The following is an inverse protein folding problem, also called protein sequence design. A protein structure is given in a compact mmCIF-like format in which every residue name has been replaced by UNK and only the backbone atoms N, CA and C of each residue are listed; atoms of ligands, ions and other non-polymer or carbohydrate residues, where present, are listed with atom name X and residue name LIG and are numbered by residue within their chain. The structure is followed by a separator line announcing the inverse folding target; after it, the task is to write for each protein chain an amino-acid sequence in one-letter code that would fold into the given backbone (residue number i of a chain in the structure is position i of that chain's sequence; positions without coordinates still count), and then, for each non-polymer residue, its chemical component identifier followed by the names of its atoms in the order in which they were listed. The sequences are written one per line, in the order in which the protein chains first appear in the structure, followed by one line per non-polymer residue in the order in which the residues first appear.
data_IF_305028516982
#
_entry.id   IF_305028516982
#
_cell.length_a   1.000
_cell.length_b   1.000
_cell.length_c   1.000
_cell.angle_alpha   90.00
_cell.angle_beta   90.00
_cell.angle_gamma   90.00
#
_symmetry.space_group_name_H-M   'P 1'
#
loop_
_entity.id
_entity.type
_entity.pdbx_description
1 polymer ?
#
# COMPACT_ATOMS: atom_id res chain seq x y z
N UNK A 1 -12.19 5.55 -26.72
CA UNK A 1 -11.60 5.42 -25.31
C UNK A 1 -10.53 4.30 -25.73
N UNK A 2 -9.17 4.55 -25.42
CA UNK A 2 -8.16 3.63 -26.07
C UNK A 2 -8.31 2.21 -25.78
N UNK A 3 -8.40 2.19 -24.27
CA UNK A 3 -8.17 0.91 -23.88
C UNK A 3 -9.74 -0.13 -23.58
N UNK A 4 -10.21 0.35 -23.49
CA UNK A 4 -11.67 -0.46 -23.29
C UNK A 4 -12.36 -0.49 -24.75
N UNK A 5 -12.65 0.52 -25.82
CA UNK A 5 -13.59 1.09 -26.67
C UNK A 5 -12.68 1.70 -27.70
N UNK A 6 -11.75 1.01 -27.74
CA UNK A 6 -11.22 1.49 -29.45
C UNK A 6 -11.56 1.09 -30.84
N UNK A 7 -12.33 0.22 -30.28
CA UNK A 7 -12.99 -1.18 -31.74
C UNK A 7 -14.62 -0.18 -31.62
N UNK A 8 -15.17 0.74 -30.94
CA UNK A 8 -16.50 1.32 -30.97
C UNK A 8 -16.56 2.45 -31.68
N UNK A 9 -17.38 1.90 -33.02
CA UNK A 9 -17.11 3.41 -33.98
C UNK A 9 -18.98 4.07 -33.43
N UNK A 10 -19.21 3.81 -32.58
CA UNK A 10 -20.93 4.26 -32.59
C UNK A 10 -20.86 5.39 -32.54
N UNK A 11 -21.52 6.51 -32.77
CA UNK A 11 -21.88 7.90 -32.40
C UNK A 11 -22.76 8.13 -30.70
N UNK A 12 -22.82 7.19 -30.22
CA UNK A 12 -23.05 7.23 -28.58
C UNK A 12 -23.09 6.40 -27.94
N UNK A 13 -22.10 5.99 -27.08
CA UNK A 13 -21.95 5.07 -26.16
C UNK A 13 -22.34 5.40 -24.86
N UNK A 14 -23.17 4.54 -24.51
CA UNK A 14 -23.97 4.49 -22.82
C UNK A 14 -23.17 3.77 -22.11
N UNK A 15 -22.24 3.81 -21.18
CA UNK A 15 -22.10 3.38 -20.01
C UNK A 15 -22.45 3.30 -18.86
N UNK A 16 -23.08 2.04 -18.73
CA UNK A 16 -23.70 1.79 -16.93
C UNK A 16 -22.97 0.98 -16.26
N UNK A 17 -22.89 0.90 -14.86
CA UNK A 17 -22.04 0.04 -14.05
C UNK A 17 -21.16 1.13 -12.95
N UNK A 18 -20.64 0.52 -11.98
CA UNK A 18 -19.88 1.02 -10.81
C UNK A 18 -18.48 1.45 -10.92
N UNK A 19 -18.32 2.74 -10.52
CA UNK A 19 -17.49 3.26 -10.37
C UNK A 19 -16.20 3.31 -9.59
N UNK A 20 -16.39 2.34 -8.74
CA UNK A 20 -15.25 2.55 -7.67
C UNK A 20 -14.70 1.32 -7.90
N UNK A 21 -15.45 0.24 -8.38
CA UNK A 21 -14.34 -1.14 -8.50
C UNK A 21 -14.02 -1.59 -9.65
N UNK A 22 -12.88 -2.18 -10.02
CA UNK A 22 -12.61 -2.39 -11.27
C UNK A 22 -12.28 -1.32 -12.08
N UNK A 23 -12.84 0.41 -11.63
CA UNK A 23 -12.32 1.29 -13.16
C UNK A 23 -11.38 2.42 -12.07
N UNK A 24 -11.08 2.60 -13.30
CA UNK A 24 -10.15 3.99 -13.01
C UNK A 24 -10.52 5.00 -11.85
N UNK A 25 -9.46 5.26 -11.44
CA UNK A 25 -10.32 6.70 -10.11
C UNK A 25 -11.03 7.70 -10.92
N UNK A 26 -12.03 8.01 -10.49
CA UNK A 26 -13.14 9.07 -11.08
C UNK A 26 -13.61 8.83 -12.36
N UNK A 27 -13.82 7.99 -12.37
CA UNK A 27 -14.14 6.84 -13.81
C UNK A 27 -13.24 7.57 -15.04
N UNK A 28 -12.24 8.18 -14.77
CA UNK A 28 -11.25 8.92 -15.94
C UNK A 28 -11.35 8.05 -17.32
N UNK A 29 -11.64 8.71 -18.28
CA UNK A 29 -11.70 7.84 -19.91
C UNK A 29 -10.20 8.80 -20.56
N UNK A 30 -9.88 7.84 -21.48
CA UNK A 30 -8.80 8.38 -22.12
C UNK A 30 -9.04 8.26 -23.57
N UNK A 31 -9.50 9.52 -24.51
CA UNK A 31 -9.71 8.90 -26.29
C UNK A 31 -8.65 8.89 -26.72
N UNK A 32 -7.36 9.40 -26.15
CA UNK A 32 -5.88 9.57 -27.14
C UNK A 32 -5.09 8.85 -25.95
N UNK A 33 -4.01 7.99 -26.88
CA UNK A 33 -2.89 7.36 -25.71
C UNK A 33 -1.77 8.54 -25.07
N UNK A 34 -1.78 9.53 -25.63
CA UNK A 34 -0.33 10.42 -25.27
C UNK A 34 -0.87 10.75 -24.20
N UNK A 35 -2.30 11.13 -23.69
CA UNK A 35 -3.13 11.61 -22.65
C UNK A 35 -3.20 10.38 -21.71
N UNK A 36 -3.35 9.45 -21.72
CA UNK A 36 -3.05 8.37 -20.56
C UNK A 36 -1.78 8.32 -20.55
N UNK A 37 -0.76 8.17 -21.13
CA UNK A 37 0.78 7.74 -20.53
C UNK A 37 1.13 9.04 -19.99
N UNK A 38 0.70 10.53 -20.57
CA UNK A 38 1.01 11.76 -19.27
C UNK A 38 0.17 11.33 -18.22
N UNK A 39 -0.91 11.41 -17.80
CA UNK A 39 -2.02 11.12 -16.68
C UNK A 39 -1.34 10.22 -15.50
N UNK A 40 -1.21 8.82 -16.55
CA UNK A 40 -0.04 8.02 -15.57
C UNK A 40 1.30 8.11 -15.42
N UNK A 41 1.99 9.25 -16.37
CA UNK A 41 3.42 9.54 -15.60
C UNK A 41 3.14 10.51 -14.46
N UNK A 42 1.84 11.48 -14.67
CA UNK A 42 1.78 12.18 -13.25
C UNK A 42 1.58 11.70 -12.52
N UNK A 43 0.93 10.47 -11.90
CA UNK A 43 0.29 9.97 -11.12
C UNK A 43 1.11 8.88 -10.49
N UNK A 44 2.38 8.91 -11.24
CA UNK A 44 3.40 7.79 -10.76
C UNK A 44 4.62 9.09 -10.54
N UNK A 45 4.78 9.84 -11.22
CA UNK A 45 6.28 10.40 -11.08
C UNK A 45 5.75 11.56 -10.41
N UNK A 46 4.55 11.94 -10.69
CA UNK A 46 4.68 13.97 -10.35
C UNK A 46 4.19 14.07 -9.02
N UNK A 47 3.37 13.03 -8.48
CA UNK A 47 2.14 13.19 -7.55
C UNK A 47 3.39 12.41 -6.12
N UNK A 48 3.97 13.02 -5.33
CA UNK A 48 5.28 13.19 -4.60
C UNK A 48 4.49 13.53 -3.15
N UNK A 49 4.64 12.61 -2.28
CA UNK A 49 4.43 12.96 -0.87
C UNK A 49 5.62 14.19 -0.96
N UNK A 50 5.02 15.19 0.22
CA UNK A 50 6.15 16.18 1.02
C UNK A 50 7.51 15.86 1.42
N UNK A 51 8.38 16.85 1.27
CA UNK A 51 9.78 16.27 2.10
C UNK A 51 9.67 15.91 3.65
N UNK A 52 8.52 16.57 4.35
CA UNK A 52 8.53 16.85 5.49
C UNK A 52 7.70 14.73 5.64
N UNK A 53 6.36 14.56 4.86
CA UNK A 53 6.38 13.23 4.89
C UNK A 53 7.17 12.17 4.70
N UNK A 54 8.15 12.35 3.81
CA UNK A 54 9.03 11.27 3.21
C UNK A 54 10.02 11.18 4.60
N UNK A 55 10.62 12.07 5.34
CA UNK A 55 11.50 12.03 6.03
C UNK A 55 11.15 11.15 7.33
N UNK A 56 10.23 11.43 7.63
CA UNK A 56 8.94 10.90 8.71
C UNK A 56 9.09 9.41 8.63
N UNK A 57 8.50 8.76 7.16
CA UNK A 57 8.69 7.69 6.49
C UNK A 57 10.12 6.90 6.54
N UNK A 58 10.66 7.90 6.19
CA UNK A 58 12.47 7.14 6.40
C UNK A 58 12.77 6.59 7.53
N UNK A 59 12.53 8.11 8.88
CA UNK A 59 12.61 7.44 10.42
C UNK A 59 11.81 5.96 11.00
N UNK A 60 10.27 6.38 10.26
CA UNK A 60 9.93 4.85 10.44
C UNK A 60 10.36 3.63 9.83
N UNK A 61 10.48 3.86 8.91
CA UNK A 61 11.27 2.54 7.92
C UNK A 61 12.10 1.96 8.93
N UNK A 62 13.54 2.77 9.08
CA UNK A 62 14.15 2.64 10.14
C UNK A 62 13.86 2.01 10.93
N UNK A 63 12.87 2.56 11.96
CA UNK A 63 12.37 1.47 13.49
C UNK A 63 12.19 0.45 13.11
N UNK A 64 11.06 0.22 11.72
CA UNK A 64 10.64 -1.25 11.70
C UNK A 64 11.59 -1.83 11.04
N UNK A 65 12.79 -1.75 10.36
CA UNK A 65 13.99 -2.38 9.97
C UNK A 65 14.61 -2.80 11.80
N UNK A 66 14.57 -2.13 12.05
CA UNK A 66 15.28 -2.34 13.79
C UNK A 66 14.70 -3.59 14.37
N UNK A 67 12.94 -3.53 14.26
CA UNK A 67 12.42 -4.29 15.15
C UNK A 67 12.75 -5.13 14.14
N UNK A 68 13.08 -5.80 12.88
CA UNK A 68 13.21 -7.26 12.57
C UNK A 68 14.31 -7.49 12.32
N UNK A 69 15.32 -6.62 12.59
CA UNK A 69 17.05 -6.89 13.39
C UNK A 69 17.63 -6.89 11.70
N UNK A 70 17.24 -5.69 11.05
CA UNK A 70 17.68 -5.52 9.47
C UNK A 70 17.14 -6.44 8.18
N UNK A 71 15.86 -7.43 8.91
CA UNK A 71 15.73 -8.09 7.57
C UNK A 71 14.45 -7.18 7.35
N UNK A 72 13.87 -7.51 5.67
CA UNK A 72 12.52 -7.48 5.07
C UNK A 72 11.71 -7.27 5.54
N UNK A 73 10.56 -6.08 5.76
CA UNK A 73 9.33 -6.44 6.68
C UNK A 73 8.06 -6.22 5.82
N UNK A 74 7.27 -6.68 6.54
CA UNK A 74 5.88 -6.86 5.23
C UNK A 74 4.75 -5.87 5.78
N UNK A 75 3.77 -5.37 4.49
CA UNK A 75 3.07 -4.74 5.17
C UNK A 75 1.45 -5.29 4.74
N UNK A 76 0.42 -4.13 5.67
CA UNK A 76 -0.78 -4.46 5.47
C UNK A 76 -1.99 -3.10 5.52
N UNK A 77 -2.65 -3.23 5.24
CA UNK A 77 -3.65 -1.99 5.02
C UNK A 77 -5.33 -2.80 5.29
N UNK A 78 -5.46 -2.61 6.95
CA UNK A 78 -6.53 -3.51 7.57
C UNK A 78 -7.92 -1.87 7.25
N UNK A 79 -8.60 -1.84 6.52
CA UNK A 79 -9.93 -1.07 6.48
C UNK A 79 -11.12 -1.44 7.20
N UNK A 80 -11.54 -0.33 8.12
CA UNK A 80 -12.53 -0.85 8.73
C UNK A 80 -13.42 0.25 8.53
N UNK A 81 -13.71 1.04 10.01
CA UNK A 81 -14.19 1.91 10.40
C UNK A 81 -15.78 2.46 9.37
N UNK A 82 -15.54 3.28 8.26
CA UNK A 82 -16.86 3.17 7.44
C UNK A 82 -17.26 1.89 7.11
N UNK A 83 -16.34 1.09 6.39
CA UNK A 83 -16.38 -0.28 5.71
C UNK A 83 -17.16 -1.43 6.33
N UNK A 84 -17.03 -1.08 7.73
CA UNK A 84 -18.08 -1.84 9.01
C UNK A 84 -19.78 -1.83 8.28
N UNK A 85 -19.81 -0.18 9.04
CA UNK A 85 -21.41 0.44 8.87
C UNK A 85 -21.67 0.14 7.45
N UNK A 86 -21.28 0.37 6.75
CA UNK A 86 -21.86 0.09 4.89
C UNK A 86 -21.76 -1.87 4.63
N UNK A 87 -21.10 -2.60 5.42
CA UNK A 87 -20.87 -3.87 5.06
C UNK A 87 -19.80 -4.28 3.67
N UNK A 88 -19.34 -3.46 3.95
CA UNK A 88 -17.95 -3.32 2.88
C UNK A 88 -16.48 -3.51 3.18
N UNK A 89 -16.28 -4.07 4.73
CA UNK A 89 -15.52 -5.15 5.43
C UNK A 89 -15.14 -5.90 4.78
N UNK A 90 -13.85 -6.93 4.77
CA UNK A 90 -13.66 -8.26 4.53
C UNK A 90 -14.16 -9.10 5.14
N UNK A 91 -14.26 -9.30 6.55
CA UNK A 91 -14.16 -9.73 7.70
C UNK A 91 -14.79 -9.04 8.78
N UNK A 92 -16.39 -9.51 9.42
CA UNK A 92 -17.01 -8.73 10.07
C UNK A 92 -15.71 -8.59 11.54
N UNK A 93 -15.13 -9.36 11.97
CA UNK A 93 -14.32 -9.33 13.12
C UNK A 93 -13.10 -9.13 13.20
N UNK A 94 -12.25 -8.47 14.40
CA UNK A 94 -11.01 -8.00 13.88
C UNK A 94 -10.22 -9.06 13.96
N UNK A 95 -10.52 -10.06 14.91
CA UNK A 95 -9.49 -11.57 14.39
C UNK A 95 -9.67 -12.50 13.38
N UNK A 96 -11.11 -11.90 12.68
CA UNK A 96 -11.02 -13.28 11.34
C UNK A 96 -10.30 -12.22 10.57
N UNK A 97 -10.31 -10.65 10.03
CA UNK A 97 -9.57 -9.90 9.24
C UNK A 97 -8.17 -10.36 9.36
N UNK A 98 -7.44 -10.05 11.04
CA UNK A 98 -6.31 -9.90 10.98
C UNK A 98 -5.94 -11.72 10.75
N UNK A 99 -6.56 -12.48 10.86
CA UNK A 99 -5.98 -13.89 10.72
C UNK A 99 -5.61 -14.02 9.04
N UNK A 100 -7.09 -13.33 8.59
CA UNK A 100 -7.01 -13.36 6.43
C UNK A 100 -5.98 -12.44 6.25
N UNK A 101 -5.37 -11.75 6.86
CA UNK A 101 -3.90 -10.63 6.69
C UNK A 101 -2.69 -11.58 7.06
N UNK A 102 -2.53 -12.29 7.90
CA UNK A 102 -1.86 -13.19 8.32
C UNK A 102 -1.20 -13.94 7.77
N UNK A 103 -2.52 -14.90 6.99
CA UNK A 103 -2.24 -15.93 6.15
C UNK A 103 -1.52 -15.49 5.01
N UNK A 104 -2.16 -14.31 4.57
CA UNK A 104 -1.63 -13.50 3.09
C UNK A 104 -0.48 -13.02 2.94
N UNK A 105 -0.08 -12.35 3.96
CA UNK A 105 1.14 -12.31 4.58
C UNK A 105 2.53 -13.76 4.33
N UNK A 106 1.98 -14.57 5.21
CA UNK A 106 2.83 -16.08 5.03
C UNK A 106 2.82 -16.38 3.49
N UNK A 107 2.12 -16.07 2.49
CA UNK A 107 2.08 -16.47 1.10
C UNK A 107 3.26 -15.29 0.60
N UNK A 108 2.76 -14.62 0.98
CA UNK A 108 4.00 -13.05 0.68
C UNK A 108 5.52 -13.40 0.77
N UNK A 109 5.58 -14.28 2.23
CA UNK A 109 7.10 -13.85 2.66
C UNK A 109 7.58 -15.36 1.63
N UNK A 110 6.55 -16.23 1.09
CA UNK A 110 7.08 -17.43 -0.26
C UNK A 110 7.39 -16.52 -1.13
N UNK A 111 6.83 -15.45 -1.75
CA UNK A 111 7.20 -14.81 -2.76
C UNK A 111 8.44 -14.26 -2.98
N UNK A 112 8.86 -13.85 -1.48
CA UNK A 112 9.98 -13.06 -1.12
C UNK A 112 11.15 -13.71 -1.14
N UNK A 113 11.14 -15.09 -0.59
CA UNK A 113 12.40 -16.04 -0.48
C UNK A 113 12.48 -16.30 -1.84
N UNK A 114 11.68 -16.51 -2.57
CA UNK A 114 11.65 -16.78 -4.03
C UNK A 114 12.45 -15.53 -5.42
N UNK A 115 11.85 -14.36 -4.45
CA UNK A 115 12.70 -13.41 -5.37
C UNK A 115 13.95 -13.20 -4.93
N UNK A 116 14.37 -13.47 -3.88
CA UNK A 116 15.63 -13.20 -2.61
C UNK A 116 16.36 -14.25 -3.39
N UNK A 117 16.27 -15.84 -3.84
CA UNK A 117 16.92 -16.31 -4.21
C UNK A 117 17.28 -16.34 -5.51
N UNK A 118 16.29 -16.31 -6.74
CA UNK A 118 16.48 -16.26 -8.13
C UNK A 118 17.03 -15.01 -8.68
N UNK A 119 17.18 -13.50 -7.35
CA UNK A 119 17.74 -12.40 -8.16
C UNK A 119 16.70 -11.87 -9.38
N UNK A 120 15.80 -11.97 -9.08
CA UNK A 120 14.89 -11.82 -10.17
C UNK A 120 13.84 -10.72 -9.93
N UNK A 121 13.49 -9.56 -10.68
CA UNK A 121 12.56 -8.91 -10.28
C UNK A 121 11.68 -8.56 -11.43
N UNK A 122 10.36 -8.68 -11.44
CA UNK A 122 9.27 -8.34 -12.51
C UNK A 122 8.72 -6.95 -11.68
N UNK A 123 9.05 -5.69 -12.72
CA UNK A 123 8.63 -4.43 -12.34
C UNK A 123 6.95 -4.72 -13.09
N UNK A 124 5.98 -3.87 -12.46
CA UNK A 124 5.07 -3.21 -13.87
C UNK A 124 5.84 -2.51 -14.59
N UNK A 125 4.30 -2.54 -15.77
CA UNK A 125 4.67 -1.90 -16.91
C UNK A 125 4.44 -0.57 -16.66
N UNK A 126 5.94 0.28 -16.23
CA UNK A 126 5.55 1.78 -16.14
C UNK A 126 6.69 2.52 -16.59
N UNK A 127 6.26 3.38 -17.51
CA UNK A 127 7.59 4.33 -18.19
C UNK A 127 8.64 5.00 -17.05
N UNK A 128 9.81 4.84 -17.31
CA UNK A 128 10.87 5.26 -16.89
C UNK A 128 11.13 4.76 -15.18
N UNK A 129 11.32 3.11 -14.85
CA UNK A 129 11.28 2.56 -13.51
C UNK A 129 12.42 1.16 -13.62
N UNK A 130 13.08 1.67 -13.25
CA UNK A 130 14.37 0.81 -12.89
C UNK A 130 13.57 -0.28 -11.61
N UNK A 131 13.73 -1.86 -11.75
CA UNK A 131 14.07 -2.38 -10.59
C UNK A 131 14.73 -2.32 -9.48
N UNK A 132 13.94 -2.05 -8.42
CA UNK A 132 14.24 -2.01 -7.37
C UNK A 132 15.69 -3.27 -6.18
N UNK A 133 16.98 -2.76 -6.99
CA UNK A 133 17.77 -3.70 -6.12
C UNK A 133 18.04 -4.20 -4.92
N UNK A 134 17.68 -3.00 -3.86
CA UNK A 134 18.05 -2.71 -2.71
C UNK A 134 17.45 -4.30 -2.29
N UNK A 135 16.18 -4.70 -2.26
CA UNK A 135 15.57 -6.00 -1.73
C UNK A 135 17.00 -6.82 -2.01
N UNK A 136 17.45 -7.02 -2.57
CA UNK A 136 18.56 -8.63 -2.54
C UNK A 136 19.71 -8.53 -1.03
N UNK A 137 19.72 -7.06 -0.77
CA UNK A 137 20.97 -7.17 0.67
C UNK A 137 19.89 -6.93 1.97
N UNK A 138 19.11 -7.40 1.88
CA UNK A 138 18.64 -7.91 3.30
C UNK A 138 17.61 -8.77 2.81
N UNK A 139 18.05 -9.97 4.09
CA UNK A 139 17.40 -11.62 3.79
C UNK A 139 15.36 -11.06 4.08
N UNK A 140 14.71 -11.90 3.77
CA UNK A 140 13.55 -11.95 3.48
C UNK A 140 12.69 -12.14 5.17
N UNK A 141 11.46 -11.82 5.66
CA UNK A 141 11.28 -12.04 6.84
C UNK A 141 10.99 -13.20 7.23
N UNK A 142 11.08 -13.53 8.73
CA UNK A 142 11.12 -14.88 9.14
C UNK A 142 9.82 -14.95 9.70
N UNK A 143 8.95 -16.35 9.88
CA UNK A 143 7.69 -16.83 10.50
C UNK A 143 7.68 -15.84 11.86
N UNK A 144 6.65 -15.47 12.35
CA UNK A 144 6.28 -14.51 13.73
C UNK A 144 7.05 -13.10 13.55
N UNK A 145 7.75 -12.81 12.36
CA UNK A 145 8.29 -11.60 12.55
C UNK A 145 7.01 -10.48 12.41
N UNK A 146 7.41 -9.16 13.21
CA UNK A 146 6.45 -7.82 13.11
C UNK A 146 6.12 -7.58 11.45
N UNK A 147 5.22 -7.30 11.84
CA UNK A 147 4.82 -6.55 10.38
C UNK A 147 3.86 -5.12 10.85
N UNK A 148 4.56 -3.97 9.97
CA UNK A 148 3.05 -2.92 9.84
C UNK A 148 2.17 -3.37 9.72
N UNK A 149 1.25 -2.45 10.23
CA UNK A 149 0.24 -2.52 9.24
C UNK A 149 -0.98 -0.96 9.84
N UNK A 150 -1.50 -0.57 8.51
CA UNK A 150 -2.23 0.76 8.99
C UNK A 150 -3.94 0.62 9.07
N UNK A 151 -4.44 0.91 9.99
CA UNK A 151 -6.14 1.03 9.99
C UNK A 151 -6.79 2.04 10.40
N UNK A 152 -8.09 2.19 10.53
CA UNK A 152 -9.03 3.06 10.95
C UNK A 152 -9.76 2.07 11.80
N UNK A 153 -9.27 1.29 12.53
CA UNK A 153 -10.01 0.81 13.88
C UNK A 153 -9.46 2.07 15.13
N UNK A 154 -10.88 2.13 15.82
CA UNK A 154 -10.69 2.85 16.72
C UNK A 154 -10.74 2.04 18.72
N UNK A 155 -11.32 1.40 18.42
CA UNK A 155 -11.46 0.21 19.68
C UNK A 155 -9.95 0.11 20.09
N UNK A 156 -9.71 0.35 21.65
CA UNK A 156 -9.09 -0.69 22.15
C UNK A 156 -8.23 -1.54 22.13
N UNK A 157 -9.66 -2.52 22.78
CA UNK A 157 -9.59 -4.11 22.29
C UNK A 157 -9.15 -4.76 21.37
N UNK A 158 -9.64 -3.81 20.23
CA UNK A 158 -9.21 -4.36 18.70
C UNK A 158 -7.62 -3.80 18.44
N UNK A 159 -6.91 -2.74 18.61
CA UNK A 159 -5.88 -2.30 18.24
C UNK A 159 -4.70 -2.54 19.31
N UNK A 160 -4.90 -3.16 20.77
CA UNK A 160 -4.86 -4.09 21.62
C UNK A 160 -4.61 -5.52 20.63
N UNK A 161 -5.29 -5.95 20.46
CA UNK A 161 -5.26 -7.48 19.55
C UNK A 161 -4.48 -7.47 18.21
N UNK A 162 -4.47 -6.59 17.57
CA UNK A 162 -3.39 -6.48 16.79
C UNK A 162 -1.77 -6.59 17.00
N UNK A 163 -1.83 -5.74 17.97
CA UNK A 163 -0.24 -5.73 18.99
C UNK A 163 -0.03 -6.74 19.52
N UNK A 164 -0.94 -7.51 19.75
CA UNK A 164 -0.62 -8.80 20.48
C UNK A 164 -0.40 -9.93 19.80
N UNK A 165 -0.36 -9.68 18.57
CA UNK A 165 -0.15 -10.83 17.10
C UNK A 165 0.54 -10.39 16.21
N UNK A 166 1.56 -9.46 16.68
CA UNK A 166 2.59 -8.84 15.94
C UNK A 166 2.48 -8.07 14.86
N UNK A 167 1.34 -7.12 14.68
CA UNK A 167 1.03 -6.12 14.06
C UNK A 167 1.71 -4.86 14.72
N UNK A 168 2.61 -4.13 14.17
CA UNK A 168 2.97 -2.58 14.48
C UNK A 168 2.23 -1.11 13.57
N UNK A 169 1.74 -1.01 14.93
CA UNK A 169 1.15 0.28 14.58
C UNK A 169 1.88 1.68 13.68
N UNK A 170 1.58 2.24 12.79
CA UNK A 170 2.55 3.32 12.27
C UNK A 170 1.89 4.34 13.64
N UNK A 171 1.51 4.48 14.37
CA UNK A 171 1.46 5.53 15.88
C UNK A 171 2.02 4.98 16.74
N UNK A 172 2.55 3.96 16.89
CA UNK A 172 3.20 3.15 18.04
C UNK A 172 5.03 3.14 17.42
N UNK A 173 4.79 3.68 16.70
CA UNK A 173 6.52 3.80 15.63
C UNK A 173 6.42 5.43 15.90
N UNK A 174 5.55 6.53 15.79
CA UNK A 174 6.19 8.21 15.90
C UNK A 174 6.69 8.34 17.43
N UNK A 175 7.18 8.99 17.58
CA UNK A 175 7.77 9.27 18.64
C UNK A 175 7.26 10.98 19.15
N UNK A 176 7.52 11.29 20.04
CA UNK A 176 7.50 12.86 20.40
C UNK A 176 8.50 13.84 19.59
N UNK A 177 9.54 13.47 18.95
CA UNK A 177 10.19 14.64 18.68
C UNK A 177 9.49 14.43 17.00
N UNK A 178 9.15 13.26 16.80
CA UNK A 178 8.77 13.19 14.84
C UNK A 178 7.45 14.13 15.26
N UNK A 179 6.63 13.98 16.16
CA UNK A 179 5.11 14.99 16.27
C UNK A 179 5.69 16.64 15.89
N UNK A 180 7.34 17.15 16.92
CA UNK A 180 7.24 18.48 17.11
C UNK A 180 8.18 18.51 15.39
N UNK A 181 8.91 17.88 15.03
CA UNK A 181 9.43 17.95 13.47
C UNK A 181 8.59 18.54 12.64
N UNK A 182 7.46 17.37 12.73
CA UNK A 182 6.50 17.82 11.76
C UNK A 182 5.59 18.67 11.95
N UNK A 183 5.39 18.94 13.12
CA UNK A 183 4.02 20.20 13.81
C UNK A 183 3.03 19.43 14.01
N UNK A 184 1.40 20.31 14.34
CA UNK A 184 0.38 19.89 14.30
C UNK A 184 -0.13 19.44 13.43
N UNK A 185 0.15 19.43 12.03
CA UNK A 185 -0.68 18.66 10.98
C UNK A 185 -0.67 17.40 11.34
N UNK A 186 0.66 16.53 11.66
CA UNK A 186 0.21 15.20 11.65
C UNK A 186 -0.81 14.64 12.53
N UNK A 187 -1.58 15.45 13.09
CA UNK A 187 -2.68 14.96 14.43
C UNK A 187 -3.84 15.20 13.44
N UNK A 188 -3.85 15.39 11.91
CA UNK A 188 -4.79 15.61 10.55
C UNK A 188 -5.02 14.51 10.33
N UNK A 189 -6.19 13.04 10.45
CA UNK A 189 -5.90 11.86 9.69
C UNK A 189 -5.50 11.87 8.36
N UNK A 190 -6.09 12.55 7.35
CA UNK A 190 -5.56 12.69 5.90
C UNK A 190 -4.19 12.81 5.94
N UNK A 191 -3.61 13.83 6.49
CA UNK A 191 -1.76 13.64 6.55
C UNK A 191 -1.41 12.42 7.17
N UNK A 192 -2.19 12.07 8.25
CA UNK A 192 -1.84 10.63 9.17
C UNK A 192 -1.49 9.25 7.65
N UNK A 193 -2.95 9.21 6.60
CA UNK A 193 -2.64 8.51 5.98
C UNK A 193 -1.59 8.66 5.33
N UNK A 194 -1.28 9.69 4.84
CA UNK A 194 -0.29 9.90 3.62
C UNK A 194 0.88 9.40 4.23
N UNK A 195 1.03 9.58 5.36
CA UNK A 195 2.68 9.01 6.33
C UNK A 195 2.58 7.53 5.85
N UNK A 196 1.79 7.04 6.24
CA UNK A 196 0.63 5.59 6.18
C UNK A 196 0.77 4.78 4.99
N UNK A 197 0.58 5.64 3.75
CA UNK A 197 1.02 5.28 2.69
C UNK A 197 2.37 5.08 2.20
N UNK A 198 2.85 6.25 2.86
CA UNK A 198 4.16 6.33 2.18
C UNK A 198 5.19 5.38 2.70
N UNK A 199 4.75 4.94 4.23
CA UNK A 199 5.42 3.86 4.83
C UNK A 199 5.23 2.56 3.88
N UNK A 200 4.12 2.42 4.14
CA UNK A 200 3.77 0.93 3.55
C UNK A 200 4.26 0.84 2.42
N UNK A 201 4.41 1.37 1.71
CA UNK A 201 5.01 1.83 0.43
C UNK A 201 6.46 0.72 0.05
N UNK A 202 6.60 1.54 1.15
CA UNK A 202 8.56 1.01 1.04
C UNK A 202 8.31 -1.20 1.79
N UNK A 203 7.50 -1.31 2.17
CA UNK A 203 7.27 -2.78 2.89
C UNK A 203 7.76 -3.60 1.75
N UNK A 204 8.70 -4.91 1.73
CA UNK A 204 8.98 -6.03 1.07
C UNK A 204 7.59 -6.27 0.28
N UNK A 205 6.79 -6.77 1.07
CA UNK A 205 5.11 -7.29 0.85
C UNK A 205 4.65 -6.44 1.34
N UNK A 206 3.06 -6.56 0.38
CA UNK A 206 2.07 -5.51 0.77
C UNK A 206 0.78 -6.42 0.67
N UNK A 207 -0.28 -6.51 1.41
CA UNK A 207 -1.57 -6.50 1.28
C UNK A 207 -2.58 -5.46 1.51
N UNK A 208 -3.73 -5.37 0.72
CA UNK A 208 -4.90 -4.52 1.56
C UNK A 208 -6.21 -5.06 0.45
N UNK A 209 -7.11 -3.92 1.09
CA UNK A 209 -8.48 -4.22 0.12
C UNK A 209 -8.53 -3.38 -1.26
N UNK A 210 -8.81 -3.91 -2.21
CA UNK A 210 -9.03 -3.47 -3.53
C UNK A 210 -9.72 -2.19 -3.65
N UNK A 211 -11.19 -1.80 -2.21
CA UNK A 211 -12.17 -1.24 -2.66
C UNK A 211 -11.06 0.41 -1.75
N UNK A 212 -9.95 0.24 -1.28
CA UNK A 212 -9.13 0.92 -0.39
C UNK A 212 -8.76 2.31 -1.33
N UNK A 213 -8.87 3.61 -1.41
CA UNK A 213 -8.19 4.23 -1.84
C UNK A 213 -6.77 4.47 -1.37
N UNK A 214 -6.45 4.13 0.06
CA UNK A 214 -5.12 3.97 0.56
C UNK A 214 -4.35 3.06 -0.06
N UNK A 215 -5.14 1.90 -0.02
CA UNK A 215 -3.83 0.78 -0.88
C UNK A 215 -3.79 1.39 -2.21
N UNK A 216 -4.66 1.98 -2.55
CA UNK A 216 -4.29 2.20 -4.50
C UNK A 216 -2.91 3.26 -4.88
N UNK A 217 -2.99 4.33 -3.26
CA UNK A 217 -1.72 4.94 -3.43
C UNK A 217 -0.55 4.55 -2.92
N UNK A 218 -0.46 3.24 -2.16
CA UNK A 218 0.64 2.50 -1.81
C UNK A 218 0.91 1.78 -2.76
N UNK A 219 0.16 1.03 -3.63
CA UNK A 219 0.63 0.60 -4.81
C UNK A 219 1.20 1.65 -5.91
N UNK A 220 0.34 2.90 -6.24
CA UNK A 220 1.18 3.66 -7.16
C UNK A 220 2.84 3.87 -6.64
N UNK A 221 2.87 4.16 -5.40
CA UNK A 221 4.38 4.50 -5.20
C UNK A 221 5.43 3.15 -5.09
N UNK A 222 4.87 1.87 -4.92
CA UNK A 222 5.78 0.91 -5.19
C UNK A 222 5.71 0.28 -6.70
N UNK A 223 5.15 0.70 -7.96
CA UNK A 223 5.14 0.30 -9.14
C UNK A 223 6.23 1.97 -9.19
N UNK A 224 6.21 2.95 -8.95
CA UNK A 224 7.06 3.95 -9.08
C UNK A 224 8.65 3.61 -8.64
N UNK A 225 8.76 2.87 -7.71
CA UNK A 225 10.11 2.83 -6.37
C UNK A 225 10.55 1.40 -7.43
N UNK A 226 9.55 0.58 -8.24
CA UNK A 226 10.35 -0.39 -9.22
C UNK A 226 9.73 -1.68 -8.08
N UNK A 227 9.00 -1.93 -7.45
CA UNK A 227 9.01 -3.03 -6.88
C UNK A 227 8.43 -4.02 -7.35
N UNK A 228 8.70 -5.34 -7.19
CA UNK A 228 8.15 -6.55 -7.93
C UNK A 228 6.38 -6.68 -7.79
N UNK A 229 6.02 -6.70 -9.23
CA UNK A 229 4.53 -6.65 -9.19
C UNK A 229 4.15 -7.54 -8.07
N UNK A 230 4.45 -8.97 -7.70
CA UNK A 230 4.35 -10.11 -7.49
C UNK A 230 4.30 -9.92 -5.66
N UNK A 231 4.59 -8.98 -5.32
CA UNK A 231 5.29 -8.61 -3.69
C UNK A 231 3.54 -7.86 -3.08
N UNK A 232 2.35 -7.86 -3.95
CA UNK A 232 1.89 -7.08 -3.59
C UNK A 232 0.29 -8.03 -4.13
N UNK A 233 -1.12 -7.95 -2.94
CA UNK A 233 -2.29 -8.46 -3.06
C UNK A 233 -3.05 -7.26 -2.66
N UNK A 234 -4.04 -7.40 -3.73
CA UNK A 234 -4.80 -6.34 -3.65
C UNK A 234 -6.05 -7.52 -3.52
N UNK A 235 -6.77 -7.66 -2.89
CA UNK A 235 -8.29 -8.11 -2.49
C UNK A 235 -10.02 -7.84 -2.08
#
# INVERSE_FOLDING_TARGET
MVEDYNNITTDVLVLAGETHLNRKPGGVRFVHFKQHTLFTSTVLHDMRPTGSVRRIADKIYDRMEKIVEGRQWMGAHMRRGDFVDYGWVMENSIENHLGRIKQRLSNGRKVLHEIYDSKQIQIYEVPNVEPEQEVFHRPPPREGDSFCIATDERSKDGLEYIRKNGGVLILDLLTLEDRQDFGWPIMITDVLAIIEQTVLSRSAYFHAHVMSSVAGGIVNMRAARGADRRTMLLD
#
